data_IF_958294454794
#
_entry.id   IF_958294454794
#
_cell.length_a   1.000
_cell.length_b   1.000
_cell.length_c   1.000
_cell.angle_alpha   90.00
_cell.angle_beta   90.00
_cell.angle_gamma   90.00
#
_symmetry.space_group_name_H-M   'P 1'
#
loop_
_entity.id
_entity.type
_entity.pdbx_description
1 polymer ?
#
# COMPACT_ATOMS: atom_id res chain seq x y z
N UNK A 1 17.26 28.70 58.05
CA UNK A 1 17.89 29.96 57.27
C UNK A 1 16.65 30.09 56.24
N UNK A 2 16.12 31.41 56.09
CA UNK A 2 15.67 32.02 54.81
C UNK A 2 14.19 31.24 54.15
N UNK A 3 12.81 31.51 54.67
CA UNK A 3 12.11 32.73 54.24
C UNK A 3 11.80 32.19 52.66
N UNK A 4 10.65 31.91 52.29
CA UNK A 4 9.19 32.75 52.24
C UNK A 4 8.34 32.26 50.82
N UNK A 5 6.90 31.82 51.30
CA UNK A 5 5.98 31.93 51.50
C UNK A 5 5.29 31.63 50.00
N UNK A 6 4.02 31.18 50.23
CA UNK A 6 2.63 31.19 49.04
C UNK A 6 2.44 32.11 47.73
N UNK A 7 1.85 31.22 47.22
CA UNK A 7 1.03 31.30 45.92
C UNK A 7 -0.45 32.85 46.19
N UNK A 8 -1.28 32.99 45.39
CA UNK A 8 -1.41 33.12 44.29
C UNK A 8 -2.34 34.37 43.36
N UNK A 9 -2.55 34.31 42.27
CA UNK A 9 -2.86 35.46 41.34
C UNK A 9 -2.87 36.32 40.53
N UNK A 10 -3.77 36.53 39.22
CA UNK A 10 -4.35 37.41 38.40
C UNK A 10 -3.23 37.19 37.31
N UNK A 11 -3.75 36.80 35.98
CA UNK A 11 -5.01 37.39 34.91
C UNK A 11 -4.36 38.77 34.12
N UNK A 12 -4.56 38.27 32.72
CA UNK A 12 -5.44 39.11 32.09
C UNK A 12 -5.64 38.14 30.56
N UNK A 13 -6.92 38.10 30.23
CA UNK A 13 -7.22 37.79 29.05
C UNK A 13 -7.04 38.74 27.73
N UNK A 14 -7.06 38.49 26.42
CA UNK A 14 -7.23 39.55 25.70
C UNK A 14 -7.89 38.74 24.18
N UNK A 15 -9.28 39.19 23.70
CA UNK A 15 -10.03 38.57 22.45
C UNK A 15 -9.40 39.41 21.70
N UNK A 16 -9.49 39.25 20.09
CA UNK A 16 -9.93 39.74 19.73
C UNK A 16 -10.66 41.29 18.83
N UNK A 17 -10.53 42.03 17.86
CA UNK A 17 -11.30 42.29 17.09
C UNK A 17 -10.39 42.50 15.32
N UNK A 18 -11.00 42.29 14.22
CA UNK A 18 -10.89 42.56 12.96
C UNK A 18 -10.74 43.59 12.04
N UNK A 19 -9.64 43.71 11.09
CA UNK A 19 -10.35 44.64 10.32
C UNK A 19 -10.42 44.00 8.75
N UNK A 20 -11.45 44.24 8.06
CA UNK A 20 -11.94 44.22 6.59
C UNK A 20 -11.16 44.94 5.84
N UNK A 21 -10.70 44.34 4.45
CA UNK A 21 -10.47 45.25 3.10
C UNK A 21 -9.10 45.11 2.71
N UNK A 22 -8.93 44.91 1.82
CA UNK A 22 -9.28 44.32 0.55
C UNK A 22 -9.11 43.26 -0.34
N UNK A 23 -10.12 43.66 -1.45
CA UNK A 23 -10.09 42.34 -2.69
C UNK A 23 -8.47 42.88 -3.44
N UNK A 24 -7.65 41.95 -4.39
CA UNK A 24 -6.64 42.04 -5.66
C UNK A 24 -5.97 41.27 -5.85
N UNK A 25 -5.73 39.93 -6.19
CA UNK A 25 -4.25 39.99 -6.72
C UNK A 25 -4.66 38.25 -6.99
N UNK A 26 -5.16 37.47 -7.85
CA UNK A 26 -4.94 35.84 -7.98
C UNK A 26 -3.45 35.67 -8.47
N UNK A 27 -2.82 35.44 -7.49
CA UNK A 27 -1.19 34.32 -7.76
C UNK A 27 -1.16 32.80 -8.12
N UNK A 28 -1.19 32.53 -9.56
CA UNK A 28 -1.14 31.42 -9.39
C UNK A 28 -0.05 31.07 -8.61
N UNK A 29 -0.02 30.58 -7.36
CA UNK A 29 1.06 29.81 -6.89
C UNK A 29 0.24 28.58 -7.25
N UNK A 30 1.40 28.30 -8.62
CA UNK A 30 2.13 26.85 -8.72
C UNK A 30 3.00 26.26 -7.24
N UNK A 31 1.77 25.38 -6.63
CA UNK A 31 2.22 24.83 -5.42
C UNK A 31 3.56 23.91 -5.96
N UNK A 32 5.00 23.78 -6.21
CA UNK A 32 6.13 23.58 -6.47
C UNK A 32 6.28 22.57 -6.04
N UNK A 33 5.52 21.05 -6.59
CA UNK A 33 5.62 20.03 -5.77
C UNK A 33 6.37 19.27 -4.94
N UNK A 34 6.94 19.72 -3.63
CA UNK A 34 8.25 19.35 -2.58
C UNK A 34 9.09 18.20 -3.41
N UNK A 35 9.88 18.99 -3.60
CA UNK A 35 10.90 18.33 -4.19
C UNK A 35 11.52 17.07 -3.40
N UNK A 36 11.60 15.19 -4.29
CA UNK A 36 11.75 14.46 -3.85
C UNK A 36 13.16 14.63 -3.95
N UNK A 37 13.86 13.85 -2.82
CA UNK A 37 15.61 13.57 -3.19
C UNK A 37 15.48 11.89 -3.27
N UNK A 38 16.18 11.22 -3.68
CA UNK A 38 16.97 10.05 -3.70
C UNK A 38 17.24 10.09 -2.68
N UNK A 39 17.69 8.67 -2.10
CA UNK A 39 18.57 8.39 -1.39
C UNK A 39 19.70 7.90 -1.59
N UNK A 40 21.10 8.44 -1.14
CA UNK A 40 22.13 8.00 -1.02
C UNK A 40 22.30 6.53 -0.30
N UNK A 41 22.38 5.44 -1.37
CA UNK A 41 23.01 4.15 -0.64
C UNK A 41 24.23 3.50 -0.29
N UNK A 42 24.51 3.19 1.27
CA UNK A 42 25.44 3.03 1.97
C UNK A 42 25.35 2.05 2.35
N UNK A 43 26.38 1.14 3.39
CA UNK A 43 26.02 0.13 3.96
C UNK A 43 25.57 0.23 5.47
N UNK A 44 25.07 1.30 6.26
CA UNK A 44 24.71 1.86 7.54
C UNK A 44 23.28 1.77 6.69
N UNK A 45 22.55 1.77 5.65
CA UNK A 45 21.11 1.95 5.75
C UNK A 45 20.63 1.12 4.77
N UNK A 46 21.60 -0.07 4.35
CA UNK A 46 21.20 -0.83 3.30
C UNK A 46 19.96 -2.13 3.81
N UNK A 47 20.20 -1.97 4.73
CA UNK A 47 19.25 -2.97 5.85
C UNK A 47 17.28 -2.46 5.49
N UNK A 48 17.51 -1.14 5.72
CA UNK A 48 16.76 -0.62 5.59
C UNK A 48 15.88 -0.11 4.14
N UNK A 49 16.96 -0.22 3.28
CA UNK A 49 16.41 -0.30 1.95
C UNK A 49 15.86 -1.54 1.55
N UNK A 50 16.88 -2.71 1.99
CA UNK A 50 16.12 -4.07 1.51
C UNK A 50 14.59 -4.41 1.89
N UNK A 51 14.28 -3.97 3.55
CA UNK A 51 13.00 -4.16 4.11
C UNK A 51 11.89 -3.15 3.50
N UNK A 52 12.27 -2.43 2.97
CA UNK A 52 11.28 -1.47 2.12
C UNK A 52 11.15 -2.22 0.72
N UNK A 53 12.09 -2.81 -0.05
CA UNK A 53 12.34 -3.68 -1.27
C UNK A 53 11.31 -5.16 -0.67
N UNK A 54 11.53 -5.77 0.61
CA UNK A 54 10.60 -6.58 0.95
C UNK A 54 9.36 -7.03 0.81
N UNK A 55 8.89 -5.16 1.23
CA UNK A 55 7.66 -5.52 1.57
C UNK A 55 6.51 -5.04 0.01
N UNK A 56 7.58 -4.42 -0.67
CA UNK A 56 7.39 -4.10 -2.43
C UNK A 56 7.10 -5.28 -2.86
N UNK A 57 7.45 -6.76 -3.04
CA UNK A 57 7.55 -8.11 -3.26
C UNK A 57 5.96 -8.53 -2.89
N UNK A 58 5.79 -8.47 -1.05
CA UNK A 58 4.49 -8.33 -0.79
C UNK A 58 3.27 -8.07 -1.56
N UNK A 59 3.60 -7.05 -2.39
CA UNK A 59 1.83 -6.85 -3.10
C UNK A 59 1.01 -7.90 -4.39
N UNK A 60 2.43 -8.58 -4.83
CA UNK A 60 2.15 -9.70 -6.31
C UNK A 60 0.94 -11.41 -5.08
N UNK A 61 2.14 -11.73 -4.13
CA UNK A 61 1.00 -12.28 -4.07
C UNK A 61 -0.37 -11.77 -3.22
N UNK A 62 -0.34 -10.55 -2.52
CA UNK A 62 -1.71 -10.40 -2.35
C UNK A 62 -2.90 -10.42 -3.60
N UNK A 63 -2.41 -9.99 -4.94
CA UNK A 63 -3.16 -9.65 -5.89
C UNK A 63 -3.26 -11.49 -6.52
N UNK A 64 -2.48 -12.12 -6.44
CA UNK A 64 -2.61 -13.54 -7.06
C UNK A 64 -3.34 -14.18 -5.77
N UNK A 65 -3.58 -14.30 -5.05
CA UNK A 65 -4.73 -14.54 -3.77
C UNK A 65 -6.05 -14.30 -4.28
N UNK A 66 -6.31 -13.42 -4.60
CA UNK A 66 -7.73 -13.00 -5.00
C UNK A 66 -8.41 -13.60 -5.63
N UNK A 67 -7.50 -14.49 -6.79
CA UNK A 67 -8.35 -15.76 -7.64
C UNK A 67 -8.12 -16.74 -6.63
N UNK A 68 -7.99 -17.10 -5.81
CA UNK A 68 -7.95 -18.98 -5.39
C UNK A 68 -8.29 -18.46 -4.09
N UNK A 69 -8.34 -17.61 -3.52
CA UNK A 69 -8.90 -18.09 -1.73
C UNK A 69 -7.73 -18.22 -1.14
N UNK A 70 -7.76 -16.73 -0.14
CA UNK A 70 -6.36 -16.10 0.57
C UNK A 70 -5.76 -16.71 1.86
N UNK A 71 -4.69 -17.24 1.74
CA UNK A 71 -3.69 -18.01 2.83
C UNK A 71 -2.07 -17.13 2.84
N UNK A 72 -2.01 -16.64 4.02
CA UNK A 72 -0.84 -16.20 4.33
C UNK A 72 0.13 -15.19 4.06
N UNK A 73 0.40 -14.00 4.14
CA UNK A 73 1.91 -13.63 4.32
C UNK A 73 1.86 -12.52 5.21
N UNK A 74 2.50 -12.35 6.40
CA UNK A 74 3.41 -11.02 6.91
C UNK A 74 2.48 -9.81 7.55
N UNK A 75 2.90 -9.25 8.88
CA UNK A 75 2.09 -8.18 9.80
C UNK A 75 1.56 -6.95 8.83
N UNK A 76 2.32 -6.30 8.42
CA UNK A 76 1.62 -5.18 7.16
C UNK A 76 0.55 -5.74 6.10
N UNK A 77 0.96 -6.76 5.50
CA UNK A 77 0.28 -7.68 4.36
C UNK A 77 -0.87 -8.31 4.87
N UNK A 78 -1.43 -8.31 6.31
CA UNK A 78 -1.57 -9.26 6.78
C UNK A 78 -3.00 -8.03 7.11
N UNK A 79 -2.66 -7.10 7.60
CA UNK A 79 -3.85 -5.87 7.52
C UNK A 79 -4.33 -5.90 6.24
N UNK A 80 -3.24 -5.23 5.19
CA UNK A 80 -4.17 -4.92 3.75
C UNK A 80 -4.79 -6.05 3.70
N UNK A 81 -4.78 -7.12 3.79
CA UNK A 81 -5.20 -8.59 3.15
C UNK A 81 -6.52 -8.73 4.40
N UNK A 82 -6.55 -8.16 5.19
CA UNK A 82 -7.67 -8.65 6.16
C UNK A 82 -8.72 -7.22 5.95
N UNK A 83 -8.38 -6.08 5.49
CA UNK A 83 -8.81 -4.96 5.17
C UNK A 83 -9.71 -5.41 3.58
N UNK A 84 -9.02 -6.18 2.79
CA UNK A 84 -9.52 -6.65 1.43
C UNK A 84 -10.50 -7.38 1.70
N UNK A 85 -10.17 -8.98 2.59
CA UNK A 85 -10.59 -9.64 3.12
C UNK A 85 -12.46 -8.92 3.69
N UNK A 86 -12.39 -8.49 4.14
CA UNK A 86 -13.69 -7.58 5.56
C UNK A 86 -14.33 -6.99 4.22
N UNK A 87 -13.68 -6.05 3.20
CA UNK A 87 -14.61 -5.31 2.46
C UNK A 87 -14.95 -6.51 1.43
N UNK A 88 -14.28 -7.13 0.81
CA UNK A 88 -14.97 -8.36 0.40
C UNK A 88 -16.22 -9.07 0.84
N UNK A 89 -16.36 -9.36 1.81
CA UNK A 89 -17.10 -9.69 2.97
C UNK A 89 -18.22 -9.25 2.70
N UNK A 90 -18.12 -8.11 3.08
CA UNK A 90 -19.00 -6.81 3.49
C UNK A 90 -19.28 -6.48 2.38
N UNK A 91 -18.81 -6.55 1.39
CA UNK A 91 -18.97 -6.28 -0.44
C UNK A 91 -20.09 -7.16 -0.81
N UNK A 92 -19.57 -8.42 -0.78
CA UNK A 92 -20.82 -9.84 -0.79
C UNK A 92 -22.21 -9.80 -0.48
N UNK A 93 -22.00 -9.29 1.27
CA UNK A 93 -22.81 -9.39 2.14
C UNK A 93 -24.36 -8.29 1.28
N UNK A 94 -23.69 -6.90 1.04
CA UNK A 94 -23.93 -5.95 0.38
C UNK A 94 -24.90 -6.47 -0.80
N UNK A 95 -24.10 -7.10 -1.62
CA UNK A 95 -24.34 -7.24 -2.81
C UNK A 95 -25.32 -8.32 -3.29
N UNK A 96 -25.60 -9.13 -2.28
CA UNK A 96 -26.70 -10.16 -2.12
C UNK A 96 -28.18 -9.71 -1.93
N UNK A 97 -27.87 -8.10 -1.12
CA UNK A 97 -29.13 -7.42 -1.40
C UNK A 97 -29.34 -6.37 -2.46
N UNK A 98 -28.88 -6.13 -3.26
CA UNK A 98 -28.43 -4.65 -4.07
C UNK A 98 -29.07 -5.43 -5.95
N UNK A 99 -30.18 -4.92 -5.57
CA UNK A 99 -31.14 -5.03 -6.92
C UNK A 99 -30.08 -4.16 -8.02
N UNK A 100 -30.02 -4.87 -9.34
CA UNK A 100 -29.05 -3.90 -10.33
C UNK A 100 -28.43 -2.24 -10.09
N UNK A 101 -29.22 -1.86 -10.04
CA UNK A 101 -29.05 -0.09 -9.75
C UNK A 101 -29.52 0.52 -8.37
N UNK A 102 -29.83 0.14 -7.61
CA UNK A 102 -29.37 0.57 -6.33
C UNK A 102 -28.37 0.48 -5.25
N UNK A 103 -28.00 1.82 -4.63
CA UNK A 103 -27.10 1.38 -3.57
C UNK A 103 -27.77 0.79 -2.21
N UNK A 104 -27.39 -0.06 -1.85
CA UNK A 104 -27.25 -0.77 -0.55
C UNK A 104 -26.07 -0.27 0.92
N UNK A 105 -27.46 0.61 1.67
CA UNK A 105 -26.86 0.73 3.13
C UNK A 105 -26.76 -0.30 3.78
N UNK A 106 -25.68 -0.40 4.34
CA UNK A 106 -25.84 -1.43 5.59
C UNK A 106 -25.95 -1.32 6.60
N UNK A 107 -26.47 -1.23 7.67
CA UNK A 107 -25.84 -0.64 8.88
C UNK A 107 -24.60 -1.72 9.41
N UNK A 108 -23.37 -1.03 10.50
CA UNK A 108 -22.76 -2.50 11.06
C UNK A 108 -23.47 -2.74 12.30
N UNK A 109 -22.84 -3.66 12.75
CA UNK A 109 -23.48 -3.97 13.90
C UNK A 109 -22.74 -3.59 15.46
N UNK A 110 -22.26 -3.01 15.49
CA UNK A 110 -22.15 -1.99 16.50
C UNK A 110 -22.47 -0.21 16.22
N UNK A 111 -21.34 0.16 15.62
CA UNK A 111 -22.07 1.54 14.78
C UNK A 111 -21.59 1.85 13.50
N UNK A 112 -21.96 2.74 13.20
CA UNK A 112 -21.68 3.71 11.34
C UNK A 112 -22.55 2.82 10.14
N UNK A 113 -21.49 2.54 8.71
CA UNK A 113 -22.36 1.72 7.99
C UNK A 113 -21.51 1.53 6.94
N UNK A 114 -21.86 0.35 5.82
CA UNK A 114 -21.63 0.23 4.87
C UNK A 114 -22.52 0.65 3.69
N UNK A 115 -22.03 1.76 2.73
CA UNK A 115 -22.64 1.63 1.16
C UNK A 115 -21.76 0.99 0.52
N UNK A 116 -22.77 0.07 -0.09
CA UNK A 116 -22.35 -0.39 -1.44
C UNK A 116 -23.05 -0.39 -2.81
N UNK A 117 -22.39 0.65 -3.83
CA UNK A 117 -23.09 0.88 -4.59
C UNK A 117 -22.17 0.04 -6.38
N UNK A 118 -23.34 -0.53 -6.85
CA UNK A 118 -23.28 -1.74 -8.37
C UNK A 118 -23.64 -0.64 -9.23
N UNK A 119 -22.56 -0.50 -10.36
CA UNK A 119 -22.78 0.51 -11.67
C UNK A 119 -22.86 -0.86 -12.73
N UNK A 120 -24.26 -1.65 -12.99
CA UNK A 120 -24.29 -2.40 -13.78
C UNK A 120 -24.43 -1.29 -15.09
N UNK A 121 -23.68 -1.62 -15.81
CA UNK A 121 -23.67 -0.29 -17.60
C UNK A 121 -24.77 -1.21 -18.25
N UNK A 122 -24.94 -2.02 -18.73
CA UNK A 122 -25.69 -2.97 -19.79
C UNK A 122 -26.79 -3.50 -18.98
N UNK A 123 -27.09 -3.94 -17.59
CA UNK A 123 -28.17 -4.03 -17.35
C UNK A 123 -28.84 -5.27 -17.17
N UNK A 124 -27.68 -6.52 -17.51
CA UNK A 124 -28.19 -8.28 -17.35
C UNK A 124 -27.39 -8.32 -15.94
N UNK A 125 -27.27 -7.77 -14.93
CA UNK A 125 -26.90 -7.85 -13.56
C UNK A 125 -25.91 -8.92 -13.46
N UNK A 126 -25.05 -8.90 -13.90
CA UNK A 126 -23.22 -9.49 -13.88
C UNK A 126 -22.62 -8.48 -14.11
N UNK A 127 -21.22 -8.41 -13.44
CA UNK A 127 -20.25 -7.83 -13.34
C UNK A 127 -19.15 -8.66 -14.70
N UNK A 128 -19.55 -8.74 -16.03
CA UNK A 128 -19.03 -8.78 -17.20
C UNK A 128 -18.84 -8.12 -18.18
N UNK A 129 -19.13 -6.45 -18.00
CA UNK A 129 -18.82 -5.33 -19.39
C UNK A 129 -18.05 -4.42 -18.71
N UNK A 130 -17.03 -3.75 -19.69
CA UNK A 130 -16.16 -2.61 -19.35
C UNK A 130 -16.77 -1.60 -18.88
N UNK A 131 -16.43 -0.91 -17.86
CA UNK A 131 -16.74 -0.15 -17.36
C UNK A 131 -18.16 0.21 -16.37
N UNK A 132 -18.73 -1.47 -16.08
CA UNK A 132 -18.95 -1.62 -14.80
C UNK A 132 -18.21 -1.35 -13.74
N UNK A 133 -18.57 -0.93 -12.33
CA UNK A 133 -18.39 -1.09 -11.40
C UNK A 133 -18.77 -1.23 -10.02
N UNK A 134 -18.02 -1.33 -9.19
CA UNK A 134 -18.22 -1.68 -7.62
C UNK A 134 -17.91 -1.03 -6.60
N UNK A 135 -18.44 0.05 -5.75
CA UNK A 135 -17.82 1.20 -4.89
C UNK A 135 -18.13 0.79 -3.86
N UNK A 136 -17.51 0.65 -2.97
CA UNK A 136 -17.32 0.61 -1.00
C UNK A 136 -17.31 1.99 -0.45
N UNK A 137 -17.98 2.47 0.36
CA UNK A 137 -17.82 3.53 1.11
C UNK A 137 -17.82 3.06 3.00
N UNK A 138 -17.33 3.33 3.47
CA UNK A 138 -17.65 3.29 5.17
C UNK A 138 -17.50 4.64 5.77
N UNK A 139 -18.75 4.57 7.03
CA UNK A 139 -18.51 5.96 7.68
C UNK A 139 -18.56 5.02 8.54
N UNK A 140 -17.38 4.94 9.80
CA UNK A 140 -17.15 4.54 10.53
C UNK A 140 -18.04 3.28 11.37
N UNK A 141 -17.64 2.15 10.33
CA UNK A 141 -17.98 1.19 10.29
C UNK A 141 -17.55 0.19 11.29
N UNK A 142 -18.27 -0.27 12.51
CA UNK A 142 -17.56 -0.94 13.27
C UNK A 142 -18.44 -2.26 13.25
N UNK A 143 -18.25 -3.68 12.72
CA UNK A 143 -18.94 -4.82 13.05
C UNK A 143 -18.74 -5.13 14.49
N UNK A 144 -18.19 -4.79 15.19
CA UNK A 144 -17.73 -5.72 16.28
C UNK A 144 -16.68 -6.80 16.40
N UNK A 145 -15.46 -6.75 15.26
CA UNK A 145 -14.57 -7.15 15.16
C UNK A 145 -13.18 -6.88 15.49
N UNK A 146 -13.46 -6.13 16.33
CA UNK A 146 -12.35 -4.98 17.10
C UNK A 146 -11.47 -4.00 16.05
N UNK A 147 -12.33 -3.91 15.03
CA UNK A 147 -11.63 -2.28 14.06
C UNK A 147 -12.73 -1.66 13.80
N UNK A 148 -12.42 -0.62 13.00
CA UNK A 148 -13.46 0.19 12.59
C UNK A 148 -13.22 0.74 11.35
N UNK A 149 -13.93 0.72 10.25
CA UNK A 149 -13.42 0.84 8.66
C UNK A 149 -13.72 2.62 8.42
N UNK A 150 -13.12 3.35 7.35
CA UNK A 150 -13.65 4.74 6.75
C UNK A 150 -12.62 4.75 5.50
N UNK A 151 -13.85 5.67 4.65
CA UNK A 151 -13.41 6.17 3.66
C UNK A 151 -13.97 5.27 2.69
N UNK A 152 -13.25 4.87 1.39
CA UNK A 152 -13.74 4.47 -0.17
C UNK A 152 -12.69 3.90 -0.60
N UNK A 153 -13.81 2.64 -1.54
CA UNK A 153 -12.80 2.50 -3.02
C UNK A 153 -14.11 2.01 -3.73
N UNK A 154 -13.61 2.03 -5.28
CA UNK A 154 -13.79 1.79 -6.41
C UNK A 154 -13.50 1.13 -7.30
N UNK A 155 -14.00 0.00 -7.60
CA UNK A 155 -13.27 -1.04 -8.17
C UNK A 155 -14.40 -0.90 -9.64
N UNK A 156 -13.31 -0.55 -11.07
CA UNK A 156 -13.86 -0.24 -12.29
C UNK A 156 -13.34 -1.65 -13.20
N UNK A 157 -14.36 -2.52 -13.74
CA UNK A 157 -13.88 -3.26 -14.82
C UNK A 157 -13.21 -2.59 -16.33
N UNK A 158 -11.89 -2.30 -16.47
CA UNK A 158 -11.77 -2.12 -17.42
C UNK A 158 -11.69 -3.03 -18.84
N UNK A 159 -11.44 -4.33 -18.40
CA UNK A 159 -11.73 -5.25 -19.63
C UNK A 159 -12.81 -6.19 -18.98
N UNK A 160 -13.33 -7.88 -19.68
CA UNK A 160 -13.50 -8.97 -19.30
C UNK A 160 -13.75 -9.43 -20.67
N UNK A 161 -13.39 -10.45 -20.65
CA UNK A 161 -13.43 -11.83 -21.76
C UNK A 161 -13.96 -13.03 -21.03
N UNK A 162 -13.55 -13.50 -19.82
CA UNK A 162 -13.77 -14.47 -18.51
C UNK A 162 -13.68 -14.82 -17.65
N UNK A 163 -13.63 -15.03 -16.62
CA UNK A 163 -12.89 -15.66 -15.21
C UNK A 163 -11.19 -15.51 -15.04
N UNK A 164 -10.45 -16.04 -16.18
CA UNK A 164 -9.16 -15.70 -16.60
C UNK A 164 -8.64 -14.94 -17.45
N UNK A 165 -9.28 -14.03 -17.71
CA UNK A 165 -9.12 -12.76 -18.70
C UNK A 165 -9.87 -11.76 -18.63
N UNK A 166 -9.52 -10.42 -17.26
CA UNK A 166 -10.54 -9.55 -17.42
C UNK A 166 -9.09 -8.74 -16.26
N UNK A 167 -9.33 -7.64 -16.30
CA UNK A 167 -8.87 -6.56 -15.92
C UNK A 167 -9.66 -5.37 -15.25
N UNK A 168 -8.61 -4.14 -14.71
CA UNK A 168 -9.65 -3.75 -13.55
C UNK A 168 -9.15 -2.62 -12.35
N UNK A 169 -9.41 -1.45 -12.63
CA UNK A 169 -8.97 -0.56 -11.88
C UNK A 169 -9.23 -0.70 -10.72
N UNK A 170 -8.88 -0.10 -9.48
CA UNK A 170 -9.12 -0.10 -7.82
C UNK A 170 -8.58 1.86 -7.75
N UNK A 171 -9.83 2.53 -7.15
CA UNK A 171 -9.64 3.79 -6.70
C UNK A 171 -9.60 3.93 -5.11
N UNK A 172 -8.67 4.33 -4.58
CA UNK A 172 -8.92 3.99 -3.17
C UNK A 172 -8.42 5.09 -2.64
N UNK A 173 -9.91 5.82 -1.83
CA UNK A 173 -9.90 6.97 -1.32
C UNK A 173 -10.15 7.45 0.13
N UNK A 174 -8.98 7.19 0.82
CA UNK A 174 -8.70 7.39 2.45
C UNK A 174 -9.34 6.08 2.97
N UNK A 175 -9.25 5.35 2.00
CA UNK A 175 -9.71 3.77 3.05
C UNK A 175 -8.69 3.34 4.06
N UNK A 176 -9.49 3.53 5.00
CA UNK A 176 -8.69 3.39 6.62
C UNK A 176 -9.25 2.32 7.62
N UNK A 177 -8.37 1.88 8.33
CA UNK A 177 -8.85 0.72 8.70
C UNK A 177 -8.00 1.08 10.50
N UNK A 178 -9.07 0.69 11.60
CA UNK A 178 -8.33 1.47 13.09
C UNK A 178 -8.39 0.31 13.88
N UNK A 179 -7.68 -0.42 14.46
CA UNK A 179 -8.24 -1.04 15.25
C UNK A 179 -7.03 -0.78 16.70
N UNK A 180 -7.53 -1.44 17.45
CA UNK A 180 -6.62 -1.20 19.33
C UNK A 180 -5.27 -0.38 19.30
N UNK A 181 -4.58 -1.22 18.23
CA UNK A 181 -3.48 -1.50 18.25
C UNK A 181 -2.30 -0.04 17.21
N UNK A 182 -3.43 0.02 16.52
CA UNK A 182 -2.84 0.85 15.40
C UNK A 182 -4.11 1.16 14.02
N UNK A 183 -3.40 2.38 12.85
CA UNK A 183 -4.98 2.37 12.16
C UNK A 183 -3.45 2.07 10.86
N UNK A 184 -4.38 1.62 9.73
CA UNK A 184 -3.66 1.66 8.26
C UNK A 184 -4.79 2.76 7.26
N UNK A 185 -3.68 3.25 6.49
CA UNK A 185 -4.92 4.35 5.62
C UNK A 185 -4.23 4.23 4.12
N UNK A 186 -5.26 3.85 3.00
CA UNK A 186 -4.64 3.35 1.78
C UNK A 186 -5.14 4.51 0.87
N UNK A 187 -4.24 5.06 0.19
CA UNK A 187 -4.71 5.97 -1.37
C UNK A 187 -4.48 5.93 -2.66
N UNK A 188 -4.89 6.06 -3.41
CA UNK A 188 -4.17 6.04 -5.02
C UNK A 188 -4.95 5.15 -5.90
N UNK A 189 -4.45 4.86 -6.76
CA UNK A 189 -5.26 3.99 -7.90
C UNK A 189 -4.14 2.47 -7.98
N UNK A 190 -4.58 1.81 -8.38
CA UNK A 190 -3.85 0.01 -8.89
C UNK A 190 -5.01 -0.50 -9.94
N UNK A 191 -4.12 -1.04 -11.01
CA UNK A 191 -4.79 -1.58 -12.24
C UNK A 191 -4.19 -2.73 -12.41
N UNK A 192 -4.85 -3.81 -12.42
CA UNK A 192 -5.23 -4.96 -12.53
C UNK A 192 -5.07 -5.87 -13.71
N UNK A 193 -4.33 -6.88 -14.54
CA UNK A 193 -5.06 -7.27 -15.59
C UNK A 193 -4.81 -8.53 -15.10
N UNK A 194 -5.40 -9.65 -14.99
CA UNK A 194 -5.38 -11.50 -15.00
C UNK A 194 -5.55 -11.75 -16.46
N UNK A 195 -4.62 -12.46 -17.12
CA UNK A 195 -4.15 -13.07 -18.25
C UNK A 195 -4.56 -14.95 -18.30
N UNK A 196 -4.36 -15.74 -19.02
CA UNK A 196 -4.83 -16.96 -18.98
C UNK A 196 -5.05 -17.48 -16.98
N UNK A 197 -5.42 -17.04 -16.49
CA UNK A 197 -5.76 -17.57 -15.48
C UNK A 197 -4.98 -17.58 -14.53
N UNK A 198 -3.56 -16.91 -14.49
CA UNK A 198 -2.10 -16.99 -13.75
C UNK A 198 -1.38 -16.02 -14.08
N UNK A 199 -1.44 -15.65 -14.80
CA UNK A 199 -0.29 -13.95 -15.12
C UNK A 199 -1.19 -13.29 -14.54
N UNK A 200 -0.54 -12.33 -14.13
CA UNK A 200 -0.91 -10.67 -13.04
C UNK A 200 -0.12 -9.65 -13.40
N UNK A 201 -0.53 -9.10 -14.03
CA UNK A 201 0.37 -7.40 -14.15
C UNK A 201 -0.29 -6.49 -13.25
N UNK A 202 0.02 -5.88 -12.09
CA UNK A 202 -0.07 -5.12 -11.28
C UNK A 202 0.44 -3.26 -12.48
N UNK A 203 -0.12 -2.10 -12.18
CA UNK A 203 0.12 -1.00 -12.07
C UNK A 203 -0.47 0.21 -11.31
N UNK A 204 0.46 0.73 -11.06
CA UNK A 204 -0.08 1.74 -9.94
C UNK A 204 1.03 2.94 -10.66
N UNK A 205 0.47 4.05 -10.85
CA UNK A 205 0.87 5.31 -11.06
C UNK A 205 1.96 6.22 -9.68
N UNK A 206 0.64 6.08 -8.53
CA UNK A 206 0.97 6.15 -7.20
C UNK A 206 0.13 5.66 -6.26
N UNK A 207 0.12 5.12 -5.08
CA UNK A 207 -0.06 4.39 -3.93
C UNK A 207 0.42 4.77 -2.69
N UNK A 208 -0.15 5.61 -1.67
CA UNK A 208 0.27 5.56 -1.04
C UNK A 208 -0.08 5.05 0.30
N UNK A 209 0.07 4.45 1.35
CA UNK A 209 0.30 3.62 2.43
C UNK A 209 0.63 4.37 3.51
N UNK A 210 -0.18 4.63 4.76
CA UNK A 210 -0.10 5.40 6.28
C UNK A 210 -0.17 4.50 7.09
N UNK A 211 0.41 4.16 8.09
CA UNK A 211 -0.27 3.11 9.24
C UNK A 211 0.69 3.63 10.42
N UNK A 212 0.17 3.67 11.57
CA UNK A 212 0.42 3.73 12.78
C UNK A 212 -0.07 2.52 13.44
N UNK A 213 0.89 2.08 14.14
CA UNK A 213 0.95 0.90 15.12
C UNK A 213 2.18 1.06 16.59
N UNK A 214 1.26 0.61 17.53
CA UNK A 214 1.91 0.83 18.92
C UNK A 214 2.86 2.41 19.34
N UNK A 215 2.11 3.05 18.40
CA UNK A 215 2.34 4.96 18.97
C UNK A 215 3.25 5.21 17.34
N UNK A 216 4.18 4.06 16.50
CA UNK A 216 5.05 4.28 15.43
C UNK A 216 4.33 4.88 14.53
N UNK A 217 4.53 6.23 13.54
CA UNK A 217 4.06 6.41 12.80
C UNK A 217 4.98 6.15 10.77
N UNK A 218 4.17 5.39 10.40
CA UNK A 218 4.86 4.50 8.74
C UNK A 218 4.47 5.38 7.98
N UNK A 219 5.03 5.57 6.95
CA UNK A 219 4.33 6.76 5.27
C UNK A 219 5.22 4.89 4.59
N UNK A 220 4.83 5.14 3.50
CA UNK A 220 5.41 4.18 2.21
C UNK A 220 4.51 4.66 1.27
N UNK A 221 4.79 5.17 -0.05
CA UNK A 221 4.73 5.34 -1.19
C UNK A 221 5.53 4.50 -2.35
N UNK A 222 4.45 4.20 -3.20
CA UNK A 222 4.44 3.13 -4.71
C UNK A 222 4.31 4.61 -5.54
N UNK A 223 5.62 4.82 -6.48
CA UNK A 223 5.61 5.89 -7.68
C UNK A 223 5.65 4.70 -8.60
N UNK A 224 5.03 4.51 -9.90
CA UNK A 224 5.50 4.31 -11.13
C UNK A 224 5.26 2.71 -11.09
N UNK A 225 4.76 1.99 -10.23
CA UNK A 225 4.96 0.54 -9.80
C UNK A 225 4.41 -0.37 -11.18
N UNK A 226 4.97 -1.32 -11.53
CA UNK A 226 4.33 -1.92 -12.31
C UNK A 226 5.04 -3.34 -11.70
N UNK A 227 3.85 -4.57 -11.53
CA UNK A 227 4.62 -5.97 -11.20
C UNK A 227 4.18 -6.48 -12.45
N UNK A 228 4.87 -7.61 -12.65
CA UNK A 228 4.24 -9.25 -13.28
C UNK A 228 4.48 -9.96 -12.65
N UNK A 229 3.28 -11.33 -12.19
CA UNK A 229 3.70 -12.01 -11.41
C UNK A 229 2.79 -13.20 -12.33
N UNK A 230 3.65 -14.32 -12.17
CA UNK A 230 3.22 -15.50 -13.27
C UNK A 230 2.95 -16.62 -11.91
N UNK A 231 1.82 -17.00 -11.42
CA UNK A 231 1.31 -18.84 -10.86
C UNK A 231 2.32 -19.69 -11.79
N UNK A 232 2.61 -20.73 -11.33
CA UNK A 232 2.93 -22.01 -11.73
C UNK A 232 3.19 -22.95 -10.73
N UNK A 233 1.70 -22.80 -9.45
CA UNK A 233 1.29 -23.92 -8.57
C UNK A 233 1.80 -23.86 -7.62
N UNK A 234 2.96 -24.29 -7.36
CA UNK A 234 3.83 -24.26 -6.50
C UNK A 234 4.55 -22.81 -5.93
N UNK A 235 5.04 -21.97 -6.69
CA UNK A 235 5.47 -20.69 -6.01
C UNK A 235 4.61 -19.82 -7.35
N UNK A 236 4.55 -18.44 -6.91
CA UNK A 236 4.73 -16.92 -7.90
C UNK A 236 6.20 -16.63 -8.16
N UNK A 237 6.43 -16.31 -9.58
CA UNK A 237 7.50 -15.87 -10.13
C UNK A 237 7.11 -14.01 -10.68
N UNK A 238 7.88 -13.16 -10.21
CA UNK A 238 7.54 -11.97 -10.13
C UNK A 238 8.86 -10.78 -10.26
N UNK A 239 8.46 -9.74 -11.59
CA UNK A 239 9.01 -9.10 -11.90
C UNK A 239 9.12 -7.88 -10.85
N UNK A 240 9.32 -6.87 -10.76
CA UNK A 240 8.88 -5.90 -10.17
C UNK A 240 9.83 -4.62 -10.67
N UNK A 241 9.03 -3.34 -10.83
CA UNK A 241 9.98 -1.92 -11.35
C UNK A 241 8.79 -0.85 -10.58
N UNK A 242 9.38 0.13 -10.24
CA UNK A 242 9.01 1.37 -9.52
C UNK A 242 9.86 2.57 -8.25
N UNK A 243 9.70 3.46 -7.85
CA UNK A 243 9.85 3.68 -6.88
C UNK A 243 9.25 3.71 -5.76
N UNK A 244 9.85 3.85 -4.71
CA UNK A 244 9.54 3.70 -3.32
C UNK A 244 9.82 4.98 -2.57
N UNK A 245 9.20 5.45 -1.86
CA UNK A 245 9.53 6.51 -0.71
C UNK A 245 8.98 5.91 0.71
N UNK A 246 9.51 6.36 1.65
CA UNK A 246 8.98 6.28 3.39
C UNK A 246 9.59 6.88 4.40
N UNK A 247 9.36 6.74 5.37
CA UNK A 247 9.88 6.76 6.66
C UNK A 247 10.80 6.58 7.14
N UNK A 248 10.92 5.14 6.51
CA UNK A 248 12.40 3.98 6.96
C UNK A 248 13.19 4.32 5.92
N UNK A 249 13.05 5.28 5.04
CA UNK A 249 14.25 6.21 4.13
C UNK A 249 14.75 7.28 4.50
N UNK A 250 14.01 7.93 5.37
CA UNK A 250 13.55 9.20 6.17
C UNK A 250 13.18 10.18 4.96
N UNK A 251 11.91 9.89 4.64
CA UNK A 251 11.29 10.23 3.15
C UNK A 251 11.95 10.13 1.75
N UNK A 252 13.02 10.12 1.50
CA UNK A 252 13.91 9.71 0.36
C UNK A 252 13.63 8.51 -0.16
N UNK A 253 13.60 8.53 -1.42
CA UNK A 253 13.03 7.88 -2.91
C UNK A 253 14.22 7.04 -2.98
N UNK A 254 13.79 5.71 -3.43
CA UNK A 254 14.94 4.31 -4.31
C UNK A 254 13.90 4.18 -5.44
N UNK A 255 14.55 3.60 -6.40
CA UNK A 255 13.98 2.53 -7.56
C UNK A 255 14.49 1.40 -7.15
N UNK A 256 13.39 0.71 -8.05
CA UNK A 256 13.81 -1.11 -7.56
C UNK A 256 13.59 -1.26 -8.86
N UNK A 257 14.09 -2.56 -8.95
CA UNK A 257 13.68 -3.22 -10.84
C UNK A 257 14.37 -4.74 -10.03
N UNK A 258 13.74 -6.08 -10.29
CA UNK A 258 13.98 -6.92 -10.50
C UNK A 258 14.92 -7.40 -11.73
N UNK A 259 16.26 -7.67 -11.83
CA UNK A 259 16.72 -8.02 -13.16
C UNK A 259 16.68 -9.21 -13.23
N UNK A 260 16.45 -10.12 -12.18
CA UNK A 260 16.52 -11.74 -12.23
C UNK A 260 14.79 -11.76 -11.35
N UNK A 261 13.96 -12.47 -12.55
CA UNK A 261 12.76 -12.49 -11.50
C UNK A 261 12.72 -13.34 -10.21
N UNK A 262 11.68 -12.85 -9.30
CA UNK A 262 12.39 -13.46 -8.13
C UNK A 262 11.13 -14.52 -8.01
N UNK A 263 11.55 -15.40 -7.40
CA UNK A 263 10.69 -16.72 -6.97
C UNK A 263 10.25 -17.00 -5.77
N UNK A 264 9.34 -16.95 -5.41
CA UNK A 264 8.40 -16.95 -4.19
C UNK A 264 7.87 -18.72 -4.12
N UNK A 265 7.85 -19.29 -3.30
CA UNK A 265 7.37 -20.53 -3.17
C UNK A 265 6.21 -20.48 -2.20
N UNK A 266 4.72 -21.08 -2.11
CA UNK A 266 4.00 -20.85 -1.23
C UNK A 266 4.28 -21.73 0.14
N UNK A 267 5.38 -22.39 0.06
CA UNK A 267 5.65 -22.71 1.27
C UNK A 267 6.28 -22.28 2.07
N UNK A 268 7.24 -21.35 1.29
CA UNK A 268 8.15 -20.54 2.19
C UNK A 268 7.56 -19.19 2.48
N UNK A 269 8.20 -18.15 3.41
CA UNK A 269 8.29 -17.72 4.02
C UNK A 269 8.68 -16.41 3.40
N UNK A 270 9.88 -16.14 2.66
CA UNK A 270 10.77 -15.54 2.00
C UNK A 270 11.15 -16.01 0.61
N UNK A 271 11.68 -15.00 -0.71
CA UNK A 271 11.70 -15.57 -1.85
C UNK A 271 13.18 -17.09 -1.91
N UNK A 272 12.81 -17.34 -2.22
CA UNK A 272 13.82 -18.76 -2.87
C UNK A 272 14.57 -18.95 -3.83
N UNK A 273 14.41 -17.70 -4.64
CA UNK A 273 15.45 -17.22 -5.99
C UNK A 273 15.38 -16.10 -6.51
N UNK A 274 16.46 -15.24 -6.68
CA UNK A 274 15.79 -14.25 -7.64
C UNK A 274 17.06 -12.63 -7.32
N UNK A 275 17.08 -11.97 -7.97
CA UNK A 275 17.40 -10.46 -7.56
C UNK A 275 16.78 -9.48 -7.69
N UNK A 276 16.92 -8.77 -6.82
CA UNK A 276 16.31 -7.14 -6.64
C UNK A 276 17.37 -6.29 -6.56
N UNK A 277 17.14 -5.12 -7.08
CA UNK A 277 18.35 -4.04 -7.19
C UNK A 277 17.14 -3.16 -7.02
N UNK A 278 17.82 -2.22 -5.69
CA UNK A 278 17.39 -0.64 -5.38
C UNK A 278 19.02 0.29 -6.05
N UNK A 279 18.20 1.23 -6.58
CA UNK A 279 19.11 2.03 -7.24
C UNK A 279 18.53 3.76 -6.47
N UNK A 280 19.24 4.67 -6.05
CA UNK A 280 19.49 5.76 -5.15
C UNK A 280 20.53 6.81 -5.61
N UNK A 281 20.52 8.22 -5.02
CA UNK A 281 21.39 8.94 -5.60
C UNK A 281 22.66 8.75 -5.51
N UNK A 282 23.52 9.78 -6.96
CA UNK A 282 24.85 9.40 -8.06
C UNK A 282 24.48 8.46 -8.58
N UNK A 283 23.40 7.32 -8.30
CA UNK A 283 23.43 5.74 -9.12
C UNK A 283 24.10 4.98 -7.61
N UNK A 284 24.39 5.33 -7.05
CA UNK A 284 24.62 4.24 -5.59
C UNK A 284 23.19 3.10 -5.10
N UNK A 285 23.46 1.77 -5.49
CA UNK A 285 22.66 1.07 -5.45
C UNK A 285 22.75 -0.19 -4.01
N UNK A 286 22.10 -0.74 -4.07
CA UNK A 286 22.07 -2.33 -2.99
C UNK A 286 21.36 -3.13 -4.47
N UNK A 287 22.24 -4.37 -4.42
CA UNK A 287 21.57 -5.52 -4.90
C UNK A 287 21.20 -6.56 -3.96
N UNK A 288 20.14 -7.00 -3.50
CA UNK A 288 19.43 -8.41 -2.95
C UNK A 288 19.10 -9.83 -3.82
N UNK A 289 20.61 -10.77 -3.94
CA UNK A 289 20.42 -11.79 -4.14
C UNK A 289 19.25 -12.80 -3.13
N UNK A 290 18.33 -13.37 -3.66
CA UNK A 290 18.12 -14.64 -2.68
C UNK A 290 18.37 -15.50 -3.15
N UNK A 291 19.64 -16.28 -1.96
CA UNK A 291 19.88 -17.32 -1.68
C UNK A 291 18.93 -18.65 -1.90
N UNK A 292 18.14 -18.45 -0.87
CA UNK A 292 17.34 -19.76 -0.67
C UNK A 292 15.99 -18.69 0.20
N UNK A 293 15.47 -19.65 0.52
CA UNK A 293 14.13 -19.22 1.51
C UNK A 293 14.38 -18.30 3.17
N UNK A 294 15.68 -18.76 3.27
CA UNK A 294 16.24 -18.14 5.11
C UNK A 294 17.13 -17.04 4.36
N UNK A 295 17.92 -16.79 4.14
CA UNK A 295 19.17 -16.33 3.30
C UNK A 295 19.20 -15.42 2.28
N UNK A 296 19.54 -14.12 2.60
CA UNK A 296 19.88 -13.01 1.16
C UNK A 296 21.21 -12.60 1.65
N UNK A 297 21.91 -12.22 0.01
CA UNK A 297 22.87 -11.52 -0.16
C UNK A 297 22.85 -10.51 -0.63
N UNK A 298 22.95 -9.28 0.53
CA UNK A 298 23.13 -7.77 0.33
C UNK A 298 24.13 -7.53 -0.30
N UNK A 299 24.54 -6.59 -1.29
CA UNK A 299 25.72 -6.16 -2.34
C UNK A 299 25.49 -4.83 -2.27
N UNK A 300 26.37 -3.75 -1.68
CA UNK A 300 26.16 -2.05 -1.62
C UNK A 300 27.37 -1.53 -2.59
N UNK A 301 26.64 -1.19 -3.63
CA UNK A 301 27.47 -0.14 -4.55
C UNK A 301 27.56 1.32 -3.97
N UNK A 302 28.33 1.93 -2.98
CA UNK A 302 27.70 3.25 -2.20
C UNK A 302 28.51 4.32 -3.42
N UNK A 303 29.30 3.71 -4.29
CA UNK A 303 29.77 5.48 -4.92
C UNK A 303 29.42 5.63 -6.42
N UNK A 304 28.48 4.37 -6.96
CA UNK A 304 28.06 4.50 -7.55
C UNK A 304 28.32 3.97 -8.94
N UNK A 305 29.64 3.62 -8.59
CA UNK A 305 30.80 3.45 -9.72
C UNK A 305 30.43 1.66 -10.74
N UNK A 306 29.29 0.62 -10.19
CA UNK A 306 29.28 -0.19 -10.46
C UNK A 306 29.85 -1.50 -9.97
N UNK A 307 30.97 -1.12 -9.64
CA UNK A 307 31.77 -2.22 -7.80
C UNK A 307 30.69 -2.46 -6.93
N UNK A 308 30.47 -3.40 -6.30
CA UNK A 308 30.16 -3.31 -4.98
C UNK A 308 31.16 -3.69 -4.03
N UNK A 309 31.44 -2.24 -2.83
CA UNK A 309 32.08 -2.49 -1.89
C UNK A 309 31.74 -3.23 -0.97
N UNK A 310 30.96 -3.56 -0.84
CA UNK A 310 30.07 -4.45 0.75
C UNK A 310 29.64 -5.53 0.05
N UNK A 311 29.67 -6.69 0.26
CA UNK A 311 29.02 -8.19 0.36
C UNK A 311 28.92 -9.00 1.31
N UNK A 312 27.80 -9.29 2.02
CA UNK A 312 27.36 -9.77 3.27
C UNK A 312 26.14 -10.62 2.85
N UNK A 313 26.14 -11.75 3.75
CA UNK A 313 24.66 -12.52 3.77
C UNK A 313 24.02 -12.43 4.97
N UNK A 314 22.64 -11.97 4.73
CA UNK A 314 21.43 -12.16 6.20
C UNK A 314 20.63 -12.82 6.31
N UNK A 315 20.15 -12.83 7.25
CA UNK A 315 18.92 -13.50 7.49
C UNK A 315 17.59 -12.92 6.46
N UNK A 316 16.29 -13.45 6.03
CA UNK A 316 15.14 -12.97 5.43
C UNK A 316 14.92 -12.36 7.21
N UNK A 317 14.51 -12.97 7.75
CA UNK A 317 14.02 -12.10 9.41
C UNK A 317 14.85 -11.56 9.92
N UNK A 318 15.61 -11.23 9.72
CA UNK A 318 16.53 -9.95 10.40
C UNK A 318 16.12 -8.50 9.03
N UNK A 319 15.59 -9.01 8.03
CA UNK A 319 15.31 -7.55 7.63
C UNK A 319 13.84 -7.38 7.66
N UNK A 320 12.86 -8.54 8.16
CA UNK A 320 11.97 -8.18 8.32
C UNK A 320 11.50 -7.39 10.05
N UNK A 321 12.38 -7.54 10.50
CA UNK A 321 12.30 -6.61 12.37
C UNK A 321 12.60 -5.46 12.26
#
# INVERSE_FOLDING_TARGET
MNNSILNPRRALTLLALASLTACGGGSNDRDTAPLVLDLAITDANADDVARVGLASTAVGPLAANLGTGLGAAGSASQVVALVSRRAQALGLKAASRVQPQAAAVVDCAVSGSVSVNFNDSNANGLFDAAGESISVSASACNDGSGFTLNGSFTMTLDSFTDARNFGFTMAFANLQTTTTEGSVRLGGDLAVQLSGGNTLDLRAAMIALQASYSGASYQFELGDYVAHVVDRGDAAVQRVSGTFRGTGLDNHQVRVTTPVDVVQRYADDYPSAGTMKFVGDAGSALKVDALNATQARLSVDANGDGAYETVRTVLWADLDR
#
